data_IF_837803106084
#
_entry.id   IF_837803106084
#
_cell.length_a   1.000
_cell.length_b   1.000
_cell.length_c   1.000
_cell.angle_alpha   90.00
_cell.angle_beta   90.00
_cell.angle_gamma   90.00
#
_symmetry.space_group_name_H-M   'P 1'
#
loop_
_entity.id
_entity.type
_entity.pdbx_description
1 polymer ?
#
# COMPACT_ATOMS: atom_id res chain seq x y z
N UNK A 1 -0.91 -5.33 7.99
CA UNK A 1 -0.50 -6.70 8.63
C UNK A 1 0.97 -6.04 9.45
N UNK A 2 1.28 -6.61 10.79
CA UNK A 2 2.65 -6.27 11.23
C UNK A 2 3.90 -7.47 10.43
N UNK A 3 4.52 -6.18 10.41
CA UNK A 3 6.66 -6.93 9.69
C UNK A 3 5.86 -6.28 7.98
N UNK A 4 4.85 -5.85 7.81
CA UNK A 4 4.75 -5.69 6.50
C UNK A 4 5.15 -4.29 5.87
N UNK A 5 5.55 -3.86 5.11
CA UNK A 5 6.15 -2.90 3.82
C UNK A 5 5.08 -2.22 3.44
N UNK A 6 5.11 -1.09 3.77
CA UNK A 6 3.50 -0.39 3.31
C UNK A 6 3.62 0.72 2.42
N UNK A 7 2.97 1.53 1.88
CA UNK A 7 3.23 2.62 1.50
C UNK A 7 1.67 2.73 1.67
N UNK A 8 1.42 4.22 1.71
CA UNK A 8 0.21 4.97 2.54
C UNK A 8 0.26 6.10 1.76
N UNK A 9 -1.12 6.39 0.78
CA UNK A 9 -1.38 7.51 0.02
C UNK A 9 -2.47 8.76 0.64
N UNK A 10 -2.14 9.57 1.22
CA UNK A 10 -3.14 10.75 1.55
C UNK A 10 -3.11 11.96 0.82
N UNK A 11 -4.16 12.60 1.16
CA UNK A 11 -4.41 14.18 0.20
C UNK A 11 -4.32 14.79 1.28
N UNK A 12 -4.19 16.28 0.99
CA UNK A 12 -3.57 17.09 1.82
C UNK A 12 -4.96 18.05 1.72
N UNK A 13 -4.81 19.60 2.32
CA UNK A 13 -6.13 20.09 2.12
C UNK A 13 -6.38 21.25 0.43
N UNK A 14 -5.44 20.71 -0.23
CA UNK A 14 -4.78 21.53 -1.08
C UNK A 14 -5.34 20.32 -2.33
N UNK A 15 -5.30 18.90 -2.33
CA UNK A 15 -5.61 18.22 -3.01
C UNK A 15 -4.31 17.21 -3.77
N UNK A 16 -3.03 18.16 -3.18
CA UNK A 16 -2.09 17.00 -3.42
C UNK A 16 -1.95 15.38 -2.34
N UNK A 17 -1.28 14.51 -3.30
CA UNK A 17 -1.42 13.25 -2.82
C UNK A 17 0.07 13.29 -2.67
N UNK A 18 0.36 12.77 -0.91
CA UNK A 18 1.73 12.34 -0.82
C UNK A 18 1.59 10.61 -0.35
N UNK A 19 2.97 9.96 -0.72
CA UNK A 19 3.31 9.12 0.13
C UNK A 19 3.72 9.08 0.71
N UNK A 20 3.18 8.04 2.03
CA UNK A 20 4.16 7.73 3.37
C UNK A 20 4.72 6.09 2.96
N UNK A 21 5.86 6.11 3.36
CA UNK A 21 6.47 4.69 2.90
C UNK A 21 7.44 4.10 4.61
N UNK A 22 7.02 2.83 5.00
CA UNK A 22 7.10 2.59 6.29
C UNK A 22 7.22 0.87 6.62
N UNK A 23 7.74 0.37 7.47
CA UNK A 23 7.14 -0.96 7.89
C UNK A 23 6.25 -0.53 9.03
N UNK A 24 5.01 -1.80 8.94
CA UNK A 24 3.89 -1.98 10.45
C UNK A 24 4.50 -2.76 11.42
N UNK A 25 4.88 -2.14 12.15
CA UNK A 25 5.45 -3.03 13.27
C UNK A 25 4.73 -2.83 14.52
N UNK A 26 2.79 -2.91 14.41
CA UNK A 26 2.21 -2.70 15.46
C UNK A 26 0.92 -2.63 14.60
N UNK A 27 -0.45 -3.17 15.28
CA UNK A 27 -1.66 -2.56 14.91
C UNK A 27 -1.75 -1.65 14.98
N UNK A 28 -0.91 -0.32 15.60
CA UNK A 28 -1.14 0.52 16.44
C UNK A 28 0.17 1.26 16.48
N UNK A 29 0.57 1.77 14.81
CA UNK A 29 2.12 1.65 14.56
C UNK A 29 2.18 3.44 14.74
N UNK A 30 3.16 3.58 15.04
CA UNK A 30 3.56 5.39 14.32
C UNK A 30 3.75 5.59 12.88
N UNK A 31 3.11 6.22 12.26
CA UNK A 31 3.72 6.73 10.79
C UNK A 31 4.08 7.45 10.65
N UNK A 32 5.59 7.27 10.95
CA UNK A 32 6.67 8.03 9.86
C UNK A 32 7.31 7.31 9.15
N UNK A 33 7.97 8.22 8.11
CA UNK A 33 8.41 7.56 7.05
C UNK A 33 9.93 6.95 7.22
N UNK A 34 10.37 5.83 6.69
CA UNK A 34 11.39 4.96 7.26
C UNK A 34 11.61 3.83 5.59
N UNK A 35 12.93 3.10 6.20
CA UNK A 35 12.98 2.00 4.89
C UNK A 35 12.47 0.69 5.06
N UNK A 36 12.09 0.23 3.80
CA UNK A 36 11.53 -0.62 3.73
C UNK A 36 12.43 -2.29 4.08
N UNK A 37 11.82 -2.84 3.95
CA UNK A 37 12.72 -4.40 3.60
C UNK A 37 13.25 -4.94 2.41
N UNK A 38 13.00 -4.08 1.17
CA UNK A 38 13.31 -4.11 -0.17
C UNK A 38 13.68 -2.83 -1.11
N UNK A 39 14.25 -3.05 -1.81
CA UNK A 39 14.74 -1.49 -2.82
C UNK A 39 13.64 -0.75 -3.25
N UNK A 40 12.99 0.76 -2.89
CA UNK A 40 12.62 1.36 -3.56
C UNK A 40 13.54 2.07 -4.54
N UNK A 41 13.68 1.99 -5.57
CA UNK A 41 14.60 2.88 -6.34
C UNK A 41 14.41 4.43 -6.98
N UNK A 42 13.55 4.59 -6.98
CA UNK A 42 12.65 5.59 -7.29
C UNK A 42 11.35 6.22 -5.91
N UNK A 43 11.46 7.59 -5.63
CA UNK A 43 10.29 8.06 -4.46
C UNK A 43 9.31 7.33 -5.49
N UNK A 44 8.23 7.03 -4.52
CA UNK A 44 6.69 6.52 -4.73
C UNK A 44 5.78 7.71 -5.37
N UNK A 45 5.00 7.71 -6.21
CA UNK A 45 4.15 8.88 -6.13
C UNK A 45 2.76 8.79 -6.35
N UNK A 46 1.90 9.38 -5.64
CA UNK A 46 0.39 8.94 -5.89
C UNK A 46 -0.15 9.89 -6.76
N UNK A 47 -1.41 9.27 -7.34
CA UNK A 47 -2.42 10.02 -8.49
C UNK A 47 -3.76 10.50 -7.67
N UNK A 48 -4.12 11.78 -7.91
CA UNK A 48 -5.62 11.46 -7.39
C UNK A 48 -6.51 11.52 -8.72
N UNK A 49 -8.08 11.25 -8.21
CA UNK A 49 -8.63 12.09 -9.27
C UNK A 49 -10.45 10.44 -9.20
N UNK A 50 -10.54 10.45 -7.81
CA UNK A 50 -12.07 9.88 -7.29
C UNK A 50 -11.55 8.63 -7.16
N UNK A 51 -10.15 7.91 -7.43
CA UNK A 51 -9.52 6.83 -6.49
C UNK A 51 -7.76 7.27 -6.61
N UNK A 52 -7.62 7.22 -5.33
CA UNK A 52 -6.30 6.64 -5.27
C UNK A 52 -5.40 5.96 -5.89
N UNK A 53 -4.63 6.06 -6.63
CA UNK A 53 -3.26 5.64 -7.38
C UNK A 53 -2.25 5.78 -6.73
N UNK A 54 -1.57 4.72 -6.32
CA UNK A 54 0.16 4.73 -5.66
C UNK A 54 1.06 4.07 -6.91
N UNK A 55 1.84 4.87 -7.47
CA UNK A 55 2.73 4.35 -8.63
C UNK A 55 4.30 3.87 -7.81
N UNK A 56 4.92 2.92 -8.27
CA UNK A 56 6.21 2.28 -7.16
C UNK A 56 6.83 1.30 -7.63
N UNK A 57 7.73 1.79 -8.52
CA UNK A 57 9.26 0.90 -8.90
C UNK A 57 9.60 -0.05 -7.65
N UNK A 58 9.66 -1.67 -7.66
CA UNK A 58 10.30 -2.36 -6.72
C UNK A 58 11.68 -2.79 -7.29
N UNK A 59 12.97 -3.21 -6.75
CA UNK A 59 13.73 -4.50 -6.92
C UNK A 59 13.22 -5.38 -6.28
N UNK A 60 13.19 -6.52 -6.75
CA UNK A 60 13.05 -7.84 -6.80
C UNK A 60 14.14 -8.22 -5.64
N UNK A 61 13.76 -9.00 -4.70
CA UNK A 61 14.81 -9.85 -4.07
C UNK A 61 15.65 -11.00 -4.67
N UNK A 62 16.89 -11.09 -4.73
CA UNK A 62 17.64 -12.13 -5.32
C UNK A 62 17.13 -13.53 -5.53
N UNK A 63 16.04 -14.01 -4.40
CA UNK A 63 15.48 -15.68 -4.79
C UNK A 63 14.24 -15.53 -4.51
N UNK A 64 13.44 -14.40 -4.84
CA UNK A 64 11.94 -14.48 -4.89
C UNK A 64 11.97 -13.23 -6.04
N UNK A 65 10.53 -14.02 -6.82
CA UNK A 65 9.81 -13.32 -7.72
C UNK A 65 8.30 -13.04 -7.50
N UNK A 66 8.04 -13.49 -6.53
CA UNK A 66 6.71 -13.56 -5.46
C UNK A 66 6.29 -12.55 -5.25
N UNK A 67 5.42 -11.52 -4.78
CA UNK A 67 4.91 -10.34 -4.02
C UNK A 67 3.78 -10.90 -3.89
N UNK A 68 3.37 -10.86 -2.62
CA UNK A 68 1.92 -10.28 -1.79
C UNK A 68 1.17 -8.98 -1.32
N UNK A 69 0.33 -8.82 -1.63
CA UNK A 69 -0.11 -7.58 -2.05
C UNK A 69 -1.32 -7.53 -1.21
N UNK A 70 -1.45 -6.76 -0.08
CA UNK A 70 -2.96 -6.24 0.62
C UNK A 70 -3.57 -5.03 0.43
N UNK A 71 -4.60 -4.42 -0.18
CA UNK A 71 -5.29 -3.16 -0.29
C UNK A 71 -6.09 -2.98 0.88
N UNK A 72 -5.41 -1.65 1.68
CA UNK A 72 -6.79 -1.28 2.38
C UNK A 72 -7.13 -0.13 2.41
N UNK A 73 -8.47 0.08 2.33
CA UNK A 73 -9.28 1.74 2.29
C UNK A 73 -9.92 1.84 3.47
N UNK A 74 -9.51 3.23 3.99
CA UNK A 74 -9.88 3.63 5.36
C UNK A 74 -10.18 4.81 5.69
N UNK A 75 -10.35 5.24 6.52
CA UNK A 75 -11.50 6.66 7.18
C UNK A 75 -10.12 7.26 7.25
N UNK A 76 -9.95 8.26 6.27
CA UNK A 76 -8.78 9.47 6.46
C UNK A 76 -8.97 10.79 5.88
N UNK A 77 -8.90 11.84 6.98
CA UNK A 77 -9.14 13.11 6.86
C UNK A 77 -7.83 13.45 6.27
N UNK A 78 -7.77 14.69 5.49
CA UNK A 78 -6.72 15.88 4.97
C UNK A 78 -5.73 15.75 6.11
N UNK A 79 -4.41 15.18 5.62
CA UNK A 79 -3.35 15.05 6.78
C UNK A 79 -3.71 14.03 7.70
N UNK A 80 -4.93 13.76 7.88
CA UNK A 80 -4.92 12.61 9.09
C UNK A 80 -4.87 10.69 8.80
N UNK A 81 -4.42 10.25 8.72
CA UNK A 81 -4.73 8.57 8.72
C UNK A 81 -5.06 8.05 9.82
N UNK A 82 -6.09 7.29 9.83
CA UNK A 82 -6.76 6.73 10.83
C UNK A 82 -6.53 4.96 10.71
N UNK A 83 -6.61 4.13 11.49
CA UNK A 83 -6.73 2.88 11.44
C UNK A 83 -7.85 2.22 10.58
N UNK A 84 -7.57 1.48 9.27
CA UNK A 84 -8.48 0.43 8.99
C UNK A 84 -9.40 -0.49 9.67
N UNK A 85 -10.37 -0.48 9.45
CA UNK A 85 -11.74 -1.34 10.34
C UNK A 85 -10.83 -3.14 9.96
N UNK A 86 -10.91 -3.60 11.17
CA UNK A 86 -10.18 -5.20 10.57
C UNK A 86 -11.35 -6.19 10.79
N UNK A 87 -12.22 -5.68 9.61
CA UNK A 87 -13.39 -6.57 9.34
C UNK A 87 -13.84 -5.60 7.75
N UNK A 88 -14.59 -6.84 6.78
CA UNK A 88 -14.82 -6.59 5.95
C UNK A 88 -14.46 -6.90 4.37
N UNK A 89 -14.59 -6.66 3.59
CA UNK A 89 -14.10 -6.77 2.07
C UNK A 89 -12.42 -6.17 2.10
N UNK A 90 -12.23 -5.80 2.78
CA UNK A 90 -10.92 -4.95 3.05
C UNK A 90 -9.97 -6.35 3.70
N UNK A 91 -10.01 -6.92 4.58
CA UNK A 91 -9.42 -8.21 4.45
C UNK A 91 -9.33 -9.02 2.90
N UNK A 92 -10.33 -9.14 2.73
CA UNK A 92 -10.39 -10.10 1.56
C UNK A 92 -9.82 -9.13 0.30
N UNK A 93 -8.99 -8.43 0.13
CA UNK A 93 -8.62 -7.22 -0.70
C UNK A 93 -7.30 -7.53 -0.82
N UNK A 94 -6.19 -8.92 -1.09
CA UNK A 94 -5.18 -9.95 -1.16
C UNK A 94 -4.99 -10.29 -2.69
N UNK A 95 -3.98 -9.76 -2.98
CA UNK A 95 -3.50 -10.26 -4.39
C UNK A 95 -1.82 -10.74 -4.34
N UNK A 96 -1.05 -12.31 -4.62
CA UNK A 96 -0.42 -12.37 -5.47
C UNK A 96 0.32 -12.22 -6.69
N UNK A 97 1.20 -11.68 -6.77
CA UNK A 97 1.77 -11.51 -7.95
C UNK A 97 3.45 -12.38 -8.40
N UNK A 98 3.47 -12.89 -9.45
CA UNK A 98 4.78 -13.49 -9.81
C UNK A 98 5.35 -12.99 -10.83
N UNK A 99 6.36 -12.25 -10.60
CA UNK A 99 6.98 -10.67 -11.54
C UNK A 99 7.49 -11.85 -12.61
N UNK A 100 7.68 -13.27 -12.48
CA UNK A 100 8.93 -13.78 -13.57
C UNK A 100 7.63 -14.37 -14.74
N UNK A 101 6.38 -14.80 -14.07
CA UNK A 101 5.23 -15.71 -15.20
C UNK A 101 4.34 -14.68 -15.38
N UNK A 102 4.55 -13.49 -14.67
CA UNK A 102 3.00 -12.26 -14.79
C UNK A 102 1.98 -12.49 -15.06
N UNK A 103 1.82 -13.61 -13.74
CA UNK A 103 0.47 -14.39 -13.12
C UNK A 103 0.20 -13.62 -12.11
N UNK A 104 -1.19 -12.93 -11.81
CA UNK A 104 -1.31 -13.17 -10.29
C UNK A 104 -2.87 -13.51 -10.48
N UNK A 105 -2.90 -14.16 -9.03
CA UNK A 105 -4.07 -14.73 -8.26
C UNK A 105 -4.20 -13.99 -6.98
N UNK A 106 -5.66 -13.72 -6.50
CA UNK A 106 -6.33 -12.97 -5.49
C UNK A 106 -7.73 -12.55 -5.61
N UNK A 107 -8.56 -11.92 -4.97
CA UNK A 107 -9.96 -11.60 -5.58
C UNK A 107 -9.93 -10.45 -5.63
N UNK A 108 -11.07 -10.41 -6.94
CA UNK A 108 -11.31 -9.40 -7.89
C UNK A 108 -12.39 -8.14 -6.77
N UNK A 109 -11.29 -7.72 -5.53
CA UNK A 109 -12.59 -6.76 -5.04
C UNK A 109 -11.88 -4.89 -4.71
N UNK A 110 -10.66 -4.95 -5.26
CA UNK A 110 -10.13 -3.56 -4.96
C UNK A 110 -10.34 -2.36 -5.49
N UNK A 111 -12.08 -2.19 -6.08
CA UNK A 111 -12.84 -0.85 -6.30
C UNK A 111 -13.80 -0.65 -5.52
N UNK A 112 -13.67 0.50 -4.77
CA UNK A 112 -15.13 0.99 -4.00
C UNK A 112 -15.29 1.75 -5.33
N UNK A 113 -16.79 0.99 -5.09
CA UNK A 113 -17.84 2.33 -6.27
C UNK A 113 -17.79 3.87 -5.79
#
# INVERSE_FOLDING_TARGET
>A
MVGSGVFIASQDGTGAVAVLTTVLESTSPSLTNGSLGFDVPVPPYGGGGGAYTIYVTVALPIYSTAQNTVWQAGPGSTGAIAPHPTSGQNLQSMQRLDFLSGQSTGASNSRMP
#
